data_IF_537782737889
#
_entry.id   IF_537782737889
#
_cell.length_a   1.000
_cell.length_b   1.000
_cell.length_c   1.000
_cell.angle_alpha   90.00
_cell.angle_beta   90.00
_cell.angle_gamma   90.00
#
_symmetry.space_group_name_H-M   'P 1'
#
loop_
_entity.id
_entity.type
_entity.pdbx_description
1 polymer ?
#
# COMPACT_ATOMS: atom_id res chain seq x y z
N UNK A 1 -17.87 -4.06 -8.70
CA UNK A 1 -16.86 -4.61 -7.76
C UNK A 1 -16.21 -5.85 -8.18
N UNK A 2 -17.12 -6.37 -9.14
CA UNK A 2 -16.80 -7.75 -9.80
C UNK A 2 -15.14 -7.48 -10.37
N UNK A 3 -15.28 -6.38 -10.82
CA UNK A 3 -14.01 -5.52 -11.48
C UNK A 3 -12.88 -5.36 -10.42
N UNK A 4 -13.03 -5.43 -9.09
CA UNK A 4 -11.93 -5.56 -8.21
C UNK A 4 -11.55 -7.15 -7.56
N UNK A 5 -12.37 -8.01 -8.09
CA UNK A 5 -11.91 -9.32 -7.60
C UNK A 5 -10.91 -9.74 -9.15
N UNK A 6 -10.84 -9.16 -10.50
CA UNK A 6 -10.14 -9.19 -11.62
C UNK A 6 -8.72 -8.46 -11.40
N UNK A 7 -9.14 -7.52 -10.88
CA UNK A 7 -7.84 -6.52 -10.58
C UNK A 7 -7.52 -6.26 -9.29
N UNK A 8 -7.58 -7.06 -8.70
CA UNK A 8 -7.01 -7.12 -7.27
C UNK A 8 -5.64 -6.30 -6.78
N UNK A 9 -4.72 -7.00 -8.02
CA UNK A 9 -3.05 -7.18 -7.86
C UNK A 9 -3.25 -5.63 -8.23
N UNK A 10 -3.98 -5.24 -9.53
CA UNK A 10 -3.87 -3.60 -10.10
C UNK A 10 -3.95 -2.68 -9.01
N UNK A 11 -4.78 -3.31 -8.12
CA UNK A 11 -5.38 -1.67 -7.50
C UNK A 11 -4.90 -1.76 -5.48
N UNK A 12 -4.22 -2.62 -5.97
CA UNK A 12 -3.34 -2.64 -4.59
C UNK A 12 -2.15 -1.42 -4.11
N UNK A 13 -1.94 -0.92 -5.31
CA UNK A 13 -1.08 0.84 -5.11
C UNK A 13 -2.58 1.49 -4.32
N UNK A 14 -3.66 1.90 -4.78
CA UNK A 14 -4.79 2.72 -4.35
C UNK A 14 -5.43 2.09 -3.00
N UNK A 15 -5.22 1.07 -3.00
CA UNK A 15 -5.54 0.46 -1.40
C UNK A 15 -4.12 1.16 -0.36
N UNK A 16 -3.18 0.85 -0.67
CA UNK A 16 -1.84 0.76 -0.47
C UNK A 16 -2.40 2.44 0.13
N UNK A 17 -2.18 3.22 -0.77
CA UNK A 17 -2.52 4.76 -0.89
C UNK A 17 -3.10 5.12 0.45
N UNK A 18 -5.01 4.61 0.47
CA UNK A 18 -5.73 4.99 0.93
C UNK A 18 -5.12 4.60 2.76
N UNK A 19 -4.68 3.64 2.86
CA UNK A 19 -4.39 3.23 4.08
C UNK A 19 -3.26 3.92 4.52
N UNK A 20 -2.39 4.07 3.63
CA UNK A 20 -1.20 5.12 4.20
C UNK A 20 -1.35 6.52 4.09
N UNK A 21 -2.19 7.32 3.25
CA UNK A 21 -2.31 8.69 3.72
C UNK A 21 -3.56 9.21 3.77
N UNK A 22 -4.73 8.43 3.51
CA UNK A 22 -5.89 8.80 3.77
C UNK A 22 -6.61 8.31 5.74
N UNK A 23 -6.56 7.17 5.63
CA UNK A 23 -6.56 6.54 6.91
C UNK A 23 -5.79 6.02 8.07
N UNK A 24 -4.52 5.83 7.44
CA UNK A 24 -3.36 6.35 7.89
C UNK A 24 -3.78 4.71 9.00
N UNK A 25 -3.54 4.06 8.23
CA UNK A 25 -3.88 2.69 9.01
C UNK A 25 -2.27 2.06 8.53
N UNK A 26 -1.56 1.99 9.75
CA UNK A 26 0.16 1.23 9.42
C UNK A 26 -0.25 -0.41 9.17
N UNK A 27 -0.81 -1.27 9.51
CA UNK A 27 -0.33 -2.51 9.40
C UNK A 27 -1.29 -2.77 8.23
N UNK A 28 -2.65 -2.52 7.52
CA UNK A 28 -2.96 -2.67 6.27
C UNK A 28 -2.15 -1.43 5.14
N UNK A 29 -1.56 -0.69 5.51
CA UNK A 29 -1.07 0.09 4.53
C UNK A 29 0.49 -0.54 4.20
N UNK A 30 0.92 -1.20 5.07
CA UNK A 30 2.63 -2.07 4.61
C UNK A 30 2.11 -2.94 3.91
N UNK A 31 0.83 -3.66 4.44
CA UNK A 31 0.81 -4.97 4.02
C UNK A 31 0.49 -5.11 2.45
N UNK A 32 -0.31 -3.95 2.06
CA UNK A 32 -0.72 -3.41 0.69
C UNK A 32 0.51 -3.21 -0.37
N UNK A 33 0.87 -2.27 0.45
CA UNK A 33 2.52 -1.67 -0.27
C UNK A 33 3.23 -2.57 -0.40
N UNK A 34 3.21 -3.54 0.14
CA UNK A 34 3.81 -4.71 -0.17
C UNK A 34 3.41 -5.65 -1.26
N UNK A 35 2.59 -5.83 -1.30
CA UNK A 35 1.85 -6.85 -2.13
C UNK A 35 1.80 -5.75 -3.68
N UNK A 36 1.47 -4.34 -3.58
CA UNK A 36 1.75 -4.05 -4.88
C UNK A 36 3.27 -3.93 -5.53
N UNK A 37 4.30 -3.84 -4.55
CA UNK A 37 5.65 -3.76 -4.84
C UNK A 37 6.06 -5.04 -5.62
N UNK A 38 5.15 -5.55 -5.13
CA UNK A 38 6.00 -7.26 -5.78
C UNK A 38 5.45 -7.31 -7.42
N UNK A 39 4.56 -6.64 -7.48
CA UNK A 39 4.07 -6.80 -9.28
C UNK A 39 4.43 -5.78 -9.92
N UNK A 40 4.46 -4.55 -8.44
CA UNK A 40 5.21 -2.86 -9.82
C UNK A 40 5.71 -2.43 -8.97
N UNK A 41 7.39 -2.44 -9.59
CA UNK A 41 8.68 -2.07 -9.01
C UNK A 41 9.08 -1.04 -9.38
N UNK A 42 7.76 0.03 -9.81
CA UNK A 42 8.20 1.66 -10.13
C UNK A 42 8.65 2.29 -9.02
N UNK A 43 9.36 3.66 -9.59
CA UNK A 43 9.47 4.47 -8.81
C UNK A 43 8.87 4.61 -6.97
N UNK A 44 7.47 5.06 -8.03
CA UNK A 44 6.12 5.13 -6.89
C UNK A 44 5.89 4.58 -6.34
N UNK A 45 5.89 3.22 -6.41
CA UNK A 45 5.26 1.95 -5.97
C UNK A 45 6.31 1.56 -4.87
N UNK A 46 8.00 1.95 -4.85
CA UNK A 46 8.59 1.99 -3.95
C UNK A 46 8.63 2.87 -2.89
N UNK A 47 8.38 4.43 -3.20
CA UNK A 47 8.15 5.32 -2.57
C UNK A 47 6.40 5.06 -1.33
N UNK A 48 5.88 4.75 -1.91
CA UNK A 48 4.50 4.23 -1.49
C UNK A 48 5.17 2.98 -0.26
N UNK A 49 5.68 2.05 -0.51
CA UNK A 49 6.24 1.28 0.60
C UNK A 49 6.86 1.93 1.55
N UNK A 50 7.90 2.61 1.05
CA UNK A 50 8.55 3.34 1.84
C UNK A 50 7.73 4.05 3.05
N UNK A 51 6.93 4.84 2.61
CA UNK A 51 5.29 5.58 3.25
C UNK A 51 5.28 4.91 4.12
N UNK A 52 4.52 3.91 3.25
CA UNK A 52 3.86 2.49 4.55
C UNK A 52 4.43 2.36 5.44
N UNK A 53 5.90 2.39 5.61
CA UNK A 53 6.61 1.65 6.21
C UNK A 53 7.03 2.15 7.59
N UNK A 54 7.33 3.86 7.02
CA UNK A 54 7.45 4.87 7.90
C UNK A 54 5.93 5.06 8.55
N UNK A 55 5.35 5.16 8.35
CA UNK A 55 3.86 5.12 9.10
C UNK A 55 3.93 3.88 9.85
N UNK A 56 3.97 2.94 9.86
CA UNK A 56 4.28 1.54 10.66
C UNK A 56 5.16 2.03 12.00
N UNK A 57 6.28 2.54 11.57
CA UNK A 57 7.48 2.94 12.61
C UNK A 57 7.07 3.74 13.30
N UNK A 58 6.49 4.76 12.89
CA UNK A 58 5.99 5.88 13.93
C UNK A 58 4.43 5.73 14.24
N UNK A 59 3.81 4.35 14.11
CA UNK A 59 2.75 4.15 15.00
C UNK A 59 3.12 3.37 15.65
N UNK A 60 4.52 2.66 15.99
CA UNK A 60 5.20 1.53 16.90
C UNK A 60 5.60 2.62 18.16
N UNK A 61 6.15 3.63 17.99
CA UNK A 61 7.12 4.18 18.90
C UNK A 61 5.51 4.76 19.99
#
# INVERSE_FOLDING_TARGET
HLRVLRNDRLHSADIAFYFTYLLEHPDRAVKWANINYSVAKEPFDKRLLIDAQQLQKEANQ
#
